data_IF_376122161414
#
_entry.id   IF_376122161414
#
_cell.length_a   1.000
_cell.length_b   1.000
_cell.length_c   1.000
_cell.angle_alpha   90.00
_cell.angle_beta   90.00
_cell.angle_gamma   90.00
#
_symmetry.space_group_name_H-M   'P 1'
#
loop_
_entity.id
_entity.type
_entity.pdbx_description
1 polymer ?
#
# COMPACT_ATOMS: atom_id res chain seq x y z
N UNK A 1 20.86 6.22 3.43
CA UNK A 1 20.17 6.07 2.07
C UNK A 1 19.60 4.45 2.66
N UNK A 2 18.14 4.47 2.62
CA UNK A 2 17.32 3.76 3.22
C UNK A 2 17.21 2.35 2.03
N UNK A 3 18.20 1.43 2.74
CA UNK A 3 17.78 0.05 1.69
C UNK A 3 16.12 -0.41 1.38
N UNK A 4 15.88 -0.69 0.65
CA UNK A 4 14.30 -1.06 -0.23
C UNK A 4 14.22 -2.01 -1.14
N UNK A 5 15.74 -2.80 -1.55
CA UNK A 5 15.93 -3.88 -2.11
C UNK A 5 14.90 -5.09 -1.36
N UNK A 6 14.75 -5.39 -0.34
CA UNK A 6 13.30 -5.98 -0.25
C UNK A 6 11.88 -5.72 -0.20
N UNK A 7 11.74 -4.34 -0.53
CA UNK A 7 10.79 -3.74 -0.46
C UNK A 7 9.80 -4.38 -1.54
N UNK A 8 8.49 -4.65 -1.58
CA UNK A 8 7.50 -5.58 -2.45
C UNK A 8 6.67 -4.71 -3.11
N UNK A 9 6.48 -3.73 -2.58
CA UNK A 9 5.67 -2.96 -2.60
C UNK A 9 5.50 -1.16 -2.27
N UNK A 10 5.70 -0.11 -2.70
CA UNK A 10 5.69 1.07 -2.25
C UNK A 10 4.14 1.29 -2.82
N UNK A 11 3.13 1.88 -1.45
CA UNK A 11 1.79 2.28 -1.28
C UNK A 11 2.42 3.98 -0.78
N UNK A 12 1.36 4.17 -2.11
CA UNK A 12 1.30 5.83 -1.89
C UNK A 12 -0.36 5.83 -1.45
N UNK A 13 -0.32 6.80 -0.09
CA UNK A 13 -1.62 6.90 0.82
C UNK A 13 -2.02 8.83 0.10
N UNK A 14 -3.22 8.87 -0.84
CA UNK A 14 -3.82 10.15 -0.72
C UNK A 14 -5.12 9.64 0.34
N UNK A 15 -4.55 10.71 1.49
CA UNK A 15 -5.41 11.07 3.09
C UNK A 15 -6.79 11.91 2.53
N UNK A 16 -8.08 12.29 2.38
CA UNK A 16 -8.95 12.83 2.11
C UNK A 16 -9.89 12.83 3.56
N UNK A 17 -10.69 13.95 3.67
CA UNK A 17 -11.48 14.24 4.84
C UNK A 17 -12.33 13.53 4.87
N UNK A 18 -13.18 12.34 3.71
CA UNK A 18 -14.16 11.82 3.86
C UNK A 18 -13.57 10.60 2.73
N UNK A 19 -12.47 10.50 2.45
CA UNK A 19 -12.36 8.49 1.82
C UNK A 19 -10.85 8.88 1.69
N UNK A 20 -10.04 7.95 1.84
CA UNK A 20 -8.29 7.92 1.51
C UNK A 20 -8.30 6.82 0.10
N UNK A 21 -7.57 7.19 -0.75
CA UNK A 21 -7.21 6.68 -1.66
C UNK A 21 -5.40 5.84 -1.62
N UNK A 22 -5.51 4.25 -2.03
CA UNK A 22 -4.22 4.07 -1.90
C UNK A 22 -3.36 3.33 -3.46
N UNK A 23 -2.49 4.12 -3.94
CA UNK A 23 -1.88 3.78 -4.78
C UNK A 23 -0.50 2.74 -4.65
N UNK A 24 -0.46 1.85 -4.98
CA UNK A 24 0.54 0.58 -4.83
C UNK A 24 1.12 0.32 -5.89
N UNK A 25 2.77 0.30 -5.74
CA UNK A 25 3.56 -0.08 -7.20
C UNK A 25 4.67 -0.84 -6.44
N UNK A 26 4.62 -2.13 -7.44
CA UNK A 26 5.79 -2.54 -7.11
C UNK A 26 7.45 -1.88 -7.47
N UNK A 27 8.44 -2.37 -6.95
CA UNK A 27 9.69 -1.66 -7.45
C UNK A 27 10.20 -1.70 -9.25
N UNK A 28 9.56 -2.45 -9.78
CA UNK A 28 9.31 -2.27 -11.77
C UNK A 28 8.62 -1.04 -11.99
N UNK A 29 7.48 -1.03 -11.06
CA UNK A 29 6.69 0.24 -11.41
C UNK A 29 5.20 -0.05 -12.10
N UNK A 30 5.16 -1.27 -12.08
CA UNK A 30 3.87 -2.22 -12.05
C UNK A 30 2.78 -1.70 -10.99
N UNK A 31 1.70 -1.15 -11.25
CA UNK A 31 0.44 -1.29 -10.76
C UNK A 31 -0.25 -2.36 -9.76
N UNK A 32 -0.30 -2.73 -8.67
CA UNK A 32 -0.55 -3.58 -7.94
C UNK A 32 -1.74 -3.35 -7.13
N UNK A 33 -1.80 -2.15 -6.72
CA UNK A 33 -3.26 -1.65 -6.01
C UNK A 33 -3.52 -0.26 -6.55
N UNK A 34 -4.97 -0.14 -6.36
CA UNK A 34 -5.18 1.79 -6.97
C UNK A 34 -6.59 1.52 -6.46
N UNK A 35 -7.07 1.85 -5.33
CA UNK A 35 -7.90 1.75 -4.98
C UNK A 35 -8.68 3.01 -3.89
N UNK A 36 -10.12 3.42 -3.25
CA UNK A 36 -10.67 3.93 -2.39
C UNK A 36 -9.91 3.13 -0.88
N UNK A 37 -9.40 3.33 0.11
CA UNK A 37 -9.20 2.73 1.33
C UNK A 37 -10.23 3.18 2.55
N UNK A 38 -10.37 2.14 3.21
CA UNK A 38 -11.78 2.17 4.21
C UNK A 38 -11.18 3.00 5.20
N UNK A 39 -11.87 3.83 5.64
CA UNK A 39 -11.50 4.67 6.89
C UNK A 39 -11.64 4.34 8.25
N UNK A 40 -11.55 2.78 8.22
CA UNK A 40 -11.53 2.52 9.48
C UNK A 40 -10.06 1.53 9.34
N UNK A 41 -9.28 2.18 10.91
CA UNK A 41 -7.99 1.50 11.10
C UNK A 41 -7.74 -0.44 11.26
N UNK A 42 -8.66 -1.13 11.68
CA UNK A 42 -8.85 -2.75 11.30
C UNK A 42 -9.09 -2.96 9.52
N UNK A 43 -9.86 -2.04 9.21
CA UNK A 43 -10.48 -2.67 7.52
C UNK A 43 -8.95 -2.07 7.04
N UNK A 44 -8.14 -0.99 7.00
CA UNK A 44 -7.02 -0.38 6.45
C UNK A 44 -5.71 -1.45 6.67
N UNK A 45 -6.27 -1.97 8.18
CA UNK A 45 -5.05 -2.75 8.18
C UNK A 45 -4.85 -4.05 7.75
N UNK A 46 -6.03 -4.61 7.81
CA UNK A 46 -6.44 -5.94 6.92
C UNK A 46 -6.28 -5.92 5.29
N UNK A 47 -5.86 -4.48 4.39
CA UNK A 47 -5.78 -4.21 3.29
C UNK A 47 -4.24 -4.48 3.24
N UNK A 48 -3.22 -3.60 4.38
CA UNK A 48 -1.54 -3.81 4.14
C UNK A 48 -1.67 -5.58 4.18
N UNK A 49 -2.15 -6.14 5.40
CA UNK A 49 -1.55 -7.56 5.23
C UNK A 49 -1.82 -8.71 4.00
N UNK A 50 -2.82 -8.01 3.66
CA UNK A 50 -3.05 -8.96 1.68
C UNK A 50 -2.21 -8.34 0.87
N UNK A 51 -2.00 -7.21 0.79
CA UNK A 51 -0.76 -6.82 0.19
C UNK A 51 0.60 -7.36 0.26
N UNK A 52 0.98 -7.83 1.81
CA UNK A 52 2.43 -7.90 2.64
C UNK A 52 2.50 -9.53 1.95
N UNK A 53 1.02 -10.22 2.54
CA UNK A 53 0.84 -11.61 1.80
C UNK A 53 1.29 -12.12 0.81
N UNK A 54 0.93 -11.16 -0.50
CA UNK A 54 0.94 -11.16 -1.86
C UNK A 54 2.56 -10.77 -2.47
N UNK A 55 3.14 -9.85 -2.01
CA UNK A 55 3.94 -8.99 -2.31
C UNK A 55 5.49 -8.79 -2.04
N UNK A 56 5.21 -9.69 -0.23
CA UNK A 56 6.68 -9.26 0.97
C UNK A 56 6.18 -7.63 1.36
N UNK A 57 7.44 -7.03 1.82
CA UNK A 57 7.64 -5.79 2.70
C UNK A 57 6.53 -4.86 1.73
N UNK A 58 5.55 -4.18 2.34
CA UNK A 58 4.61 -2.79 1.67
C UNK A 58 5.59 -2.16 3.20
N UNK A 59 6.17 -1.02 1.69
CA UNK A 59 6.44 0.34 2.87
C UNK A 59 5.22 1.64 2.13
N UNK A 60 4.66 2.35 3.18
CA UNK A 60 3.72 2.68 3.01
C UNK A 60 3.65 4.27 3.57
#
# INVERSE_FOLDING_TARGET
MFDTEDVGVFLGLDVGKSSHHGHGLTPAGKKVFDKQLPNSEPRLRAVFDKLTAKFGTVLV
#
